data_IF_214356855101
#
_entry.id   IF_214356855101
#
_cell.length_a   1.000
_cell.length_b   1.000
_cell.length_c   1.000
_cell.angle_alpha   90.00
_cell.angle_beta   90.00
_cell.angle_gamma   90.00
#
_symmetry.space_group_name_H-M   'P 1'
#
loop_
_entity.id
_entity.type
_entity.pdbx_description
1 polymer ?
#
# COMPACT_ATOMS: atom_id res chain seq x y z
N UNK A 1 9.91 12.93 -3.60
CA UNK A 1 9.80 11.42 -2.38
C UNK A 1 8.97 11.55 -1.44
N UNK A 2 8.10 10.62 -1.14
CA UNK A 2 6.87 10.34 -0.60
C UNK A 2 7.15 10.47 0.43
N UNK A 3 6.28 10.51 1.97
CA UNK A 3 6.76 10.71 3.32
C UNK A 3 6.15 9.06 3.71
N UNK A 4 7.24 8.31 4.06
CA UNK A 4 7.41 7.29 4.78
C UNK A 4 6.49 7.35 6.06
N UNK A 5 5.42 5.97 6.04
CA UNK A 5 4.84 6.30 7.82
C UNK A 5 4.86 5.07 7.81
N UNK A 6 5.85 4.51 9.09
CA UNK A 6 6.15 3.41 9.70
C UNK A 6 5.23 3.05 10.84
N UNK A 7 4.78 1.61 10.50
CA UNK A 7 3.87 1.27 11.69
C UNK A 7 3.49 -0.49 12.03
N UNK A 8 3.11 -0.47 12.88
CA UNK A 8 3.12 -1.77 13.20
C UNK A 8 1.75 -2.25 13.45
N UNK A 9 1.55 -3.20 13.89
CA UNK A 9 0.34 -3.77 13.10
C UNK A 9 -0.07 -5.50 13.41
N UNK A 10 -0.79 -6.17 14.52
CA UNK A 10 -1.42 -7.79 14.18
C UNK A 10 -2.14 -7.81 13.28
N UNK A 11 -2.40 -8.80 12.69
CA UNK A 11 -3.30 -9.53 12.06
C UNK A 11 -4.74 -9.24 11.99
N UNK A 12 -5.30 -9.07 13.07
CA UNK A 12 -6.79 -8.29 13.11
C UNK A 12 -6.71 -6.68 12.82
N UNK A 13 -5.54 -5.74 13.02
CA UNK A 13 -5.33 -4.31 12.26
C UNK A 13 -5.31 -4.22 11.40
N UNK A 14 -4.25 -5.58 10.99
CA UNK A 14 -4.20 -5.34 9.43
C UNK A 14 -5.01 -5.37 8.20
N UNK A 15 -6.15 -6.36 9.10
CA UNK A 15 -7.34 -7.00 7.93
C UNK A 15 -8.31 -4.98 8.13
N UNK A 16 -8.11 -4.85 9.36
CA UNK A 16 -9.19 -3.62 9.78
C UNK A 16 -8.57 -2.67 8.57
N UNK A 17 -7.07 -2.56 9.07
CA UNK A 17 -6.69 -1.26 7.84
C UNK A 17 -7.00 -1.24 6.00
N UNK A 18 -7.17 -2.76 5.79
CA UNK A 18 -6.98 -3.13 3.90
C UNK A 18 -8.79 -3.11 3.58
N UNK A 19 -9.51 -3.70 4.68
CA UNK A 19 -10.87 -3.54 4.89
C UNK A 19 -11.34 -1.62 4.66
N UNK A 20 -10.86 -0.98 5.40
CA UNK A 20 -10.89 0.58 5.42
C UNK A 20 -10.30 1.55 3.90
N UNK A 21 -9.42 0.73 3.61
CA UNK A 21 -8.83 0.90 2.46
C UNK A 21 -9.81 1.01 1.08
N UNK A 22 -10.44 -0.31 0.80
CA UNK A 22 -11.60 -1.02 -0.03
C UNK A 22 -12.43 0.14 0.22
N UNK A 23 -12.93 0.28 1.56
CA UNK A 23 -14.18 1.29 2.15
C UNK A 23 -14.15 2.53 1.30
N UNK A 24 -13.17 3.14 1.55
CA UNK A 24 -12.62 4.09 0.84
C UNK A 24 -12.58 4.23 -0.82
N UNK A 25 -12.72 2.91 -1.65
CA UNK A 25 -12.76 2.98 -3.18
C UNK A 25 -11.50 2.67 -3.85
N UNK A 26 -10.53 2.14 -2.88
CA UNK A 26 -8.95 1.98 -3.40
C UNK A 26 -9.07 -0.06 -3.80
N UNK A 27 -8.25 0.32 -4.99
CA UNK A 27 -8.19 -1.29 -5.41
C UNK A 27 -6.48 -1.94 -5.26
N UNK A 28 -6.26 -2.77 -5.44
CA UNK A 28 -4.92 -3.23 -5.46
C UNK A 28 -4.43 -3.27 -6.73
N UNK A 29 -3.25 -3.32 -6.74
CA UNK A 29 -2.40 -3.58 -8.16
C UNK A 29 -0.80 -4.49 -7.63
N UNK A 30 -0.56 -5.75 -8.33
CA UNK A 30 0.66 -5.76 -8.22
C UNK A 30 1.74 -5.02 -8.30
N UNK A 31 2.92 -5.36 -7.92
CA UNK A 31 4.51 -4.45 -8.15
C UNK A 31 4.72 -4.76 -9.12
N UNK A 32 4.84 -5.92 -9.79
CA UNK A 32 5.03 -6.67 -10.90
C UNK A 32 4.28 -7.46 -11.76
N UNK A 33 4.16 -7.39 -13.12
CA UNK A 33 3.46 -7.81 -13.97
C UNK A 33 4.02 -8.48 -15.25
N UNK A 34 3.36 -9.71 -15.83
CA UNK A 34 4.08 -10.21 -17.21
C UNK A 34 3.98 -8.97 -18.33
N UNK A 35 4.93 -8.95 -18.85
CA UNK A 35 4.91 -7.71 -20.04
C UNK A 35 3.81 -7.56 -21.06
N UNK A 36 3.29 -9.17 -21.39
CA UNK A 36 2.27 -8.90 -22.12
C UNK A 36 0.96 -8.74 -21.97
N UNK A 37 0.95 -9.54 -20.57
CA UNK A 37 -0.72 -9.10 -19.98
C UNK A 37 -0.40 -7.06 -19.87
N UNK A 38 0.28 -6.32 -19.59
CA UNK A 38 0.30 -4.79 -19.65
C UNK A 38 0.25 -4.43 -20.89
N UNK A 39 0.55 -5.37 -22.27
CA UNK A 39 0.71 -4.76 -23.47
C UNK A 39 -0.89 -4.84 -24.16
N UNK A 40 -1.09 -5.89 -23.75
CA UNK A 40 -2.86 -6.58 -23.70
C UNK A 40 -4.00 -5.63 -23.30
N UNK A 41 -3.59 -5.21 -22.23
CA UNK A 41 -4.22 -4.11 -21.39
C UNK A 41 -5.31 -5.24 -20.62
N UNK A 42 -5.17 -6.37 -20.08
CA UNK A 42 -5.42 -7.23 -19.38
C UNK A 42 -5.35 -6.88 -17.71
N UNK A 43 -4.68 -6.04 -17.32
CA UNK A 43 -4.62 -5.98 -16.04
C UNK A 43 -5.88 -5.90 -15.02
N UNK A 44 -6.11 -6.30 -14.18
CA UNK A 44 -6.74 -6.07 -13.22
C UNK A 44 -7.02 -5.65 -11.61
N UNK A 45 -7.07 -4.36 -11.64
CA UNK A 45 -7.16 -4.23 -9.96
C UNK A 45 -8.31 -5.19 -9.05
N UNK A 46 -7.73 -5.37 -8.54
CA UNK A 46 -8.73 -6.19 -7.13
C UNK A 46 -8.69 -5.50 -5.81
N UNK A 47 -9.77 -5.98 -5.15
CA UNK A 47 -10.12 -5.23 -3.73
C UNK A 47 -8.59 -5.37 -3.08
N UNK A 48 -8.21 -4.27 -2.23
CA UNK A 48 -7.10 -4.68 -1.04
C UNK A 48 -7.03 -6.26 -0.20
N UNK A 49 -8.32 -6.35 -0.12
CA UNK A 49 -8.65 -7.98 1.22
C UNK A 49 -8.33 -9.23 0.16
N UNK A 50 -8.36 -8.94 -1.05
CA UNK A 50 -7.89 -10.41 -1.92
C UNK A 50 -7.00 -10.80 -2.30
N UNK A 51 -5.91 -9.71 -2.51
CA UNK A 51 -4.36 -9.08 -2.49
C UNK A 51 -3.95 -9.84 -1.78
N UNK A 52 -4.23 -10.29 -0.24
CA UNK A 52 -3.59 -10.72 0.93
C UNK A 52 -3.12 -11.67 0.68
N UNK A 53 -3.09 -12.53 -0.53
CA UNK A 53 -2.04 -13.84 -0.60
C UNK A 53 -0.59 -13.63 -0.63
N UNK A 54 0.66 -14.50 -0.28
CA UNK A 54 1.25 -14.96 -0.30
C UNK A 54 2.95 -13.95 -0.41
N UNK A 55 3.36 -14.20 1.03
CA UNK A 55 4.94 -14.09 1.21
C UNK A 55 5.03 -12.57 1.11
N UNK A 56 4.60 -11.16 1.68
CA UNK A 56 4.75 -10.28 2.01
C UNK A 56 5.76 -9.56 1.05
N UNK A 57 5.49 -9.25 0.20
CA UNK A 57 4.94 -7.97 -0.83
C UNK A 57 4.84 -6.52 -0.83
N UNK A 58 5.22 -5.69 -1.56
CA UNK A 58 4.61 -4.41 -1.72
C UNK A 58 3.62 -4.57 -2.65
N UNK A 59 2.22 -3.77 -2.40
CA UNK A 59 1.17 -3.73 -2.76
C UNK A 59 0.96 -2.21 -3.53
N UNK A 60 0.35 -1.77 -4.45
CA UNK A 60 -0.56 -0.87 -5.03
C UNK A 60 -1.39 -0.23 -4.64
N UNK A 61 -1.82 0.86 -4.01
CA UNK A 61 -3.27 0.80 -3.87
C UNK A 61 -3.42 2.35 -5.03
N UNK A 62 -4.47 1.84 -5.90
CA UNK A 62 -5.11 2.79 -6.35
C UNK A 62 -6.72 3.48 -6.55
N UNK A 63 -7.06 4.56 -6.56
CA UNK A 63 -8.58 4.24 -6.70
C UNK A 63 -9.25 4.21 -7.65
N UNK A 64 -10.31 3.10 -7.40
CA UNK A 64 -11.33 2.51 -8.18
C UNK A 64 -11.45 3.19 -9.59
N UNK A 65 -12.08 4.88 -9.45
CA UNK A 65 -12.49 5.16 -10.39
C UNK A 65 -11.05 5.58 -11.29
N UNK A 66 -9.78 4.82 -11.46
CA UNK A 66 -8.87 5.19 -11.84
C UNK A 66 -8.82 4.46 -13.14
N UNK A 67 -8.63 4.62 -15.00
CA UNK A 67 -8.35 3.25 -15.83
C UNK A 67 -7.08 2.95 -15.34
N UNK A 68 -6.58 1.59 -15.13
CA UNK A 68 -5.73 1.13 -15.19
C UNK A 68 -4.54 1.35 -15.81
N UNK A 69 -4.90 1.87 -17.19
CA UNK A 69 -3.86 2.20 -18.10
C UNK A 69 -3.13 3.49 -17.46
N UNK A 70 -3.79 4.15 -17.15
CA UNK A 70 -3.03 5.69 -16.24
C UNK A 70 -2.23 5.15 -15.56
N UNK A 71 -1.50 3.94 -15.25
CA UNK A 71 -0.51 3.45 -14.39
C UNK A 71 0.70 3.09 -15.41
N UNK A 72 1.66 3.94 -14.90
CA UNK A 72 3.03 3.73 -16.03
C UNK A 72 3.82 2.57 -15.30
N UNK A 73 4.22 1.60 -15.84
CA UNK A 73 5.16 0.13 -15.73
C UNK A 73 6.28 0.63 -16.65
N UNK A 74 7.65 0.22 -16.10
CA UNK A 74 8.72 -0.12 -17.00
C UNK A 74 9.58 -1.18 -17.11
N UNK A 75 9.88 -1.33 -18.27
CA UNK A 75 10.45 -3.16 -18.44
C UNK A 75 11.44 -3.51 -17.06
N UNK A 76 11.85 -4.64 -16.49
CA UNK A 76 12.83 -5.01 -15.92
C UNK A 76 14.16 -5.53 -16.47
N UNK A 77 15.06 -5.95 -16.00
CA UNK A 77 15.90 -6.54 -16.59
C UNK A 77 15.36 -7.97 -17.52
N UNK A 78 14.63 -9.07 -16.76
CA UNK A 78 13.71 -9.67 -17.57
C UNK A 78 12.80 -9.05 -18.20
N UNK A 79 13.30 -9.07 -19.75
CA UNK A 79 12.15 -8.32 -20.83
C UNK A 79 10.66 -9.05 -20.75
N UNK A 80 10.34 -9.80 -20.03
CA UNK A 80 8.64 -10.47 -19.77
C UNK A 80 8.56 -10.19 -18.46
N UNK A 81 8.99 -9.32 -17.30
CA UNK A 81 8.78 -8.33 -16.11
C UNK A 81 8.56 -6.90 -16.15
N UNK A 82 7.57 -6.25 -16.01
CA UNK A 82 7.38 -5.00 -16.02
C UNK A 82 7.52 -4.99 -14.63
N UNK A 83 7.79 -3.40 -14.33
CA UNK A 83 7.50 -2.71 -12.71
C UNK A 83 6.49 -1.65 -12.90
N UNK A 84 5.93 -1.32 -11.67
CA UNK A 84 4.89 -0.09 -11.82
C UNK A 84 5.99 1.06 -11.62
N UNK A 85 6.14 2.32 -12.04
CA UNK A 85 6.66 3.47 -11.65
C UNK A 85 6.19 4.43 -10.72
N UNK A 86 6.47 4.37 -9.67
CA UNK A 86 5.38 4.79 -8.45
C UNK A 86 5.63 6.71 -8.83
N UNK A 87 6.24 6.91 -9.20
CA UNK A 87 6.68 8.53 -8.86
C UNK A 87 6.00 9.20 -10.03
N UNK A 88 5.24 8.88 -11.14
CA UNK A 88 4.52 8.65 -12.22
C UNK A 88 3.22 8.34 -12.11
N UNK A 89 2.94 7.26 -11.21
CA UNK A 89 1.93 6.89 -11.43
C UNK A 89 0.86 7.13 -10.08
N UNK A 90 -0.76 7.20 -9.94
CA UNK A 90 -1.25 7.88 -9.00
C UNK A 90 -1.58 6.83 -8.27
N UNK A 91 -0.29 5.97 -7.59
CA UNK A 91 -0.24 5.16 -6.98
C UNK A 91 0.06 5.31 -5.50
N UNK A 92 -0.52 4.20 -4.02
CA UNK A 92 0.04 4.56 -2.91
C UNK A 92 0.78 2.92 -2.40
N UNK A 93 2.03 3.38 -2.32
CA UNK A 93 2.75 1.91 -1.72
C UNK A 93 2.67 1.65 -0.53
N UNK A 94 1.93 0.54 -0.27
CA UNK A 94 1.99 -0.26 0.83
C UNK A 94 2.79 -1.56 1.15
N UNK A 95 3.90 -1.26 1.95
CA UNK A 95 5.18 -1.98 2.00
C UNK A 95 4.88 -3.67 2.72
N UNK A 96 6.29 -4.23 2.29
CA UNK A 96 6.68 -5.36 2.31
C UNK A 96 6.78 -5.66 4.08
N UNK A 97 5.31 -6.51 4.38
CA UNK A 97 5.27 -6.37 5.86
C UNK A 97 6.39 -7.80 6.32
N UNK A 98 7.54 -7.43 7.10
CA UNK A 98 8.37 -8.63 7.96
C UNK A 98 7.28 -9.08 8.90
N UNK A 99 7.12 -10.38 9.13
CA UNK A 99 6.62 -11.07 10.33
C UNK A 99 7.55 -11.19 11.63
N UNK A 100 7.54 -10.60 12.53
CA UNK A 100 8.33 -11.21 13.91
C UNK A 100 7.96 -12.37 14.13
N UNK A 101 8.46 -13.18 15.28
CA UNK A 101 7.98 -14.49 15.85
C UNK A 101 6.86 -14.32 16.72
N UNK A 102 6.64 -13.08 17.38
CA UNK A 102 5.08 -12.86 18.06
C UNK A 102 4.32 -12.47 17.05
N UNK A 103 3.82 -12.71 16.09
CA UNK A 103 2.18 -11.76 15.56
C UNK A 103 2.50 -10.68 15.25
N UNK A 104 3.60 -9.65 14.86
CA UNK A 104 3.83 -8.29 14.89
C UNK A 104 4.54 -7.87 13.20
N UNK A 105 3.37 -7.37 12.18
CA UNK A 105 3.26 -7.11 10.99
C UNK A 105 4.45 -5.44 11.10
N UNK A 106 5.75 -5.24 10.56
CA UNK A 106 6.11 -4.12 10.38
C UNK A 106 5.98 -3.92 8.96
N UNK A 107 5.58 -2.49 9.03
CA UNK A 107 5.47 -1.86 6.98
C UNK A 107 5.28 -0.73 7.44
N UNK A 108 5.03 -0.20 6.21
CA UNK A 108 5.12 1.20 5.62
C UNK A 108 4.89 1.35 4.57
N UNK A 109 4.08 2.44 4.82
CA UNK A 109 3.21 3.79 4.00
C UNK A 109 3.82 4.56 3.16
N UNK A 110 4.37 4.64 1.88
CA UNK A 110 4.94 5.15 0.97
C UNK A 110 3.50 6.05 1.07
N UNK A 111 3.24 7.38 1.27
CA UNK A 111 2.18 8.21 0.57
C UNK A 111 3.13 9.02 -0.81
N UNK A 112 3.38 8.69 -1.99
CA UNK A 112 3.95 8.83 -2.64
C UNK A 112 3.14 10.28 -3.47
N UNK A 113 3.86 11.28 -3.25
CA UNK A 113 2.97 12.72 -4.21
C UNK A 113 3.42 12.44 -5.30
N UNK A 114 2.48 12.22 -6.66
CA UNK A 114 2.95 12.72 -7.83
C UNK A 114 4.11 14.03 -7.83
N UNK A 115 4.94 14.11 -8.41
CA UNK A 115 5.73 15.34 -8.96
C UNK A 115 5.10 16.27 -9.51
N UNK A 116 3.89 15.78 -10.52
CA UNK A 116 2.87 16.88 -11.35
C UNK A 116 1.41 16.84 -10.48
N UNK A 117 1.12 17.66 -10.95
CA UNK A 117 -0.75 18.27 -10.77
C UNK A 117 -1.39 17.89 -12.09
N UNK A 118 -0.81 16.28 -12.46
CA UNK A 118 -1.75 15.71 -13.44
C UNK A 118 -3.05 15.01 -13.10
N UNK A 119 -2.97 14.58 -11.92
CA UNK A 119 -4.29 13.58 -11.95
C UNK A 119 -5.73 14.34 -11.41
N UNK A 120 -6.72 13.57 -11.73
CA UNK A 120 -7.82 13.93 -12.04
C UNK A 120 -8.42 13.61 -10.32
N UNK A 121 -9.30 14.98 -10.40
CA UNK A 121 -9.89 15.14 -8.49
C UNK A 121 -10.40 14.03 -7.78
N UNK A 122 -11.15 13.08 -8.65
CA UNK A 122 -11.51 11.91 -7.71
C UNK A 122 -10.11 11.18 -6.62
N UNK A 123 -9.06 11.37 -7.72
CA UNK A 123 -7.90 10.29 -7.14
C UNK A 123 -7.25 11.40 -5.96
N UNK A 124 -6.88 12.87 -6.08
CA UNK A 124 -6.68 13.61 -5.12
C UNK A 124 -7.59 13.42 -3.83
N UNK A 125 -8.74 13.08 -4.05
CA UNK A 125 -9.79 13.10 -2.84
C UNK A 125 -9.71 11.84 -2.39
N UNK A 126 -9.20 10.51 -2.76
CA UNK A 126 -8.82 9.09 -2.26
C UNK A 126 -7.70 9.49 -1.81
N UNK A 127 -6.89 9.93 -2.36
CA UNK A 127 -5.40 10.33 -1.13
C UNK A 127 -5.46 10.48 -0.08
N UNK A 128 -6.03 11.73 -0.69
CA UNK A 128 -6.10 12.92 0.98
C UNK A 128 -6.82 12.01 2.05
N UNK A 129 -8.07 11.36 1.77
CA UNK A 129 -8.73 11.14 2.90
C UNK A 129 -8.02 9.76 3.36
N UNK A 130 -7.09 8.77 2.80
CA UNK A 130 -6.36 7.88 3.69
C UNK A 130 -5.21 8.61 4.04
N UNK A 131 -4.23 9.67 3.19
CA UNK A 131 -3.39 10.62 4.42
C UNK A 131 -3.91 11.32 5.57
N UNK A 132 -5.27 11.60 5.59
CA UNK A 132 -5.81 12.57 6.50
C UNK A 132 -6.41 10.77 7.95
N UNK A 133 -6.54 9.91 7.20
CA UNK A 133 -6.84 8.84 8.04
C UNK A 133 -5.62 8.45 9.09
N UNK A 134 -4.24 8.28 8.48
CA UNK A 134 -3.03 8.16 8.73
C UNK A 134 -2.63 8.67 9.53
N UNK A 135 -2.41 10.15 9.39
CA UNK A 135 -2.42 11.42 10.01
C UNK A 135 -2.78 11.43 11.79
N UNK A 136 -4.28 10.96 11.81
CA UNK A 136 -4.65 10.28 13.06
C UNK A 136 -3.74 9.64 13.98
N UNK A 137 -3.09 8.68 13.33
CA UNK A 137 -2.63 7.81 13.93
C UNK A 137 -1.69 8.62 15.20
N UNK A 138 -1.61 8.02 16.31
CA UNK A 138 -0.14 8.27 16.93
C UNK A 138 0.94 8.21 16.63
N UNK A 139 1.62 9.88 16.54
CA UNK A 139 3.22 10.26 16.18
C UNK A 139 3.78 9.37 17.39
N UNK A 140 4.34 8.07 17.06
CA UNK A 140 5.06 7.55 18.17
C UNK A 140 6.01 7.51 16.97
N UNK A 141 8.05 7.50 17.57
CA UNK A 141 9.17 6.99 16.68
C UNK A 141 8.20 5.14 15.51
N UNK A 142 7.93 4.76 16.28
CA UNK A 142 7.37 3.11 15.51
C UNK A 142 5.65 3.67 15.82
N UNK A 143 4.64 4.01 15.20
CA UNK A 143 3.30 4.09 14.67
C UNK A 143 2.65 2.96 15.21
N UNK A 144 1.91 2.36 16.39
CA UNK A 144 1.32 1.14 16.40
C UNK A 144 -0.31 1.31 16.52
N UNK A 145 -0.99 0.69 15.38
CA UNK A 145 -2.12 0.74 14.69
C UNK A 145 -3.40 0.90 15.25
N UNK A 146 -2.78 0.61 16.34
CA UNK A 146 -3.84 0.02 18.21
C UNK A 146 -3.05 -0.13 19.49
N UNK A 147 -4.38 0.00 20.48
CA UNK A 147 -3.31 -0.06 22.08
C UNK A 147 -2.85 -1.58 21.97
N UNK A 148 -3.27 -2.96 21.24
CA UNK A 148 -2.91 -4.30 21.95
C UNK A 148 -1.95 -4.41 20.95
N UNK A 149 -1.44 -3.77 20.08
CA UNK A 149 -0.33 -4.40 19.10
C UNK A 149 1.18 -3.39 20.32
N UNK A 150 0.41 -2.21 20.73
CA UNK A 150 1.42 -1.25 21.50
C UNK A 150 1.50 -2.19 22.55
N UNK A 151 0.92 -3.11 23.79
CA UNK A 151 1.15 -3.52 24.70
C UNK A 151 1.94 -4.73 24.25
N UNK A 152 1.95 -5.55 23.20
CA UNK A 152 2.30 -6.41 22.70
C UNK A 152 4.00 -6.36 22.53
N UNK A 153 4.11 -5.27 21.77
CA UNK A 153 5.54 -4.67 21.42
C UNK A 153 5.89 -4.12 22.42
N UNK A 154 5.63 -3.79 23.59
CA UNK A 154 6.55 -3.16 24.94
C UNK A 154 6.77 -4.84 25.76
N UNK A 155 5.58 -5.64 26.04
CA UNK A 155 6.27 -6.93 26.50
C UNK A 155 7.87 -7.77 25.84
N UNK A 156 7.75 -7.73 24.08
CA UNK A 156 9.46 -8.15 24.14
C UNK A 156 10.61 -7.33 24.25
N UNK A 157 9.91 -6.26 25.31
CA UNK A 157 11.15 -5.04 25.72
C UNK A 157 12.19 -5.66 27.39
N UNK A 158 11.39 -6.38 27.69
CA UNK A 158 11.26 -7.03 29.02
C UNK A 158 11.93 -7.97 29.00
N UNK A 159 11.88 -9.37 28.37
CA UNK A 159 11.96 -10.78 28.17
C UNK A 159 13.70 -10.49 27.31
#
# INVERSE_FOLDING_TARGET
MGRAVYFYAIDKELNALLQFTQDTGLLALPPFVPTDEYDLGDLKAVPPVQFKDAEGGTIYLVPKDIPVVEVFYKPTIDPSESYILPHVSPVIEFGLSTHEENTVYQNRIYICAPLYELYSKPVYNAYNRIARYIKKWPKAGKAYIAPETYKLARNKKRS
#
